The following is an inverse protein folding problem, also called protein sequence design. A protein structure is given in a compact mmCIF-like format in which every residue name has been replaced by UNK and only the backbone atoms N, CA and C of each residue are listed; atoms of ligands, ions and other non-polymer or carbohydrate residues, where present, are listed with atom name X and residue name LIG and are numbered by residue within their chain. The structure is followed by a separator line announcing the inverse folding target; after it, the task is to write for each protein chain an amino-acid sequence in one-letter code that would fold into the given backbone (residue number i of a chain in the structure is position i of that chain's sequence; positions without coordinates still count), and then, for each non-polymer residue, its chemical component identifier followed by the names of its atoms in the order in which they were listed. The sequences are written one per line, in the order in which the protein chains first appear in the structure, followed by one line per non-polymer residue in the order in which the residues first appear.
data_IF_850415788672
#
_entry.id   IF_850415788672
#
_cell.length_a   1.000
_cell.length_b   1.000
_cell.length_c   1.000
_cell.angle_alpha   90.00
_cell.angle_beta   90.00
_cell.angle_gamma   90.00
#
_symmetry.space_group_name_H-M   'P 1'
#
loop_
_entity.id
_entity.type
_entity.pdbx_description
1 polymer ?
#
# COMPACT_ATOMS: atom_id res chain seq x y z
N UNK A 1 43.42 -0.38 26.55
CA UNK A 1 42.55 -0.93 24.63
C UNK A 1 41.73 0.23 25.29
N UNK A 2 41.71 0.57 23.91
CA UNK A 2 40.81 2.12 23.11
C UNK A 2 39.60 1.93 23.36
N UNK A 3 39.04 3.05 24.03
CA UNK A 3 37.48 2.49 23.90
C UNK A 3 36.81 3.55 22.94
N UNK A 4 37.46 4.32 22.29
CA UNK A 4 37.22 5.35 21.02
C UNK A 4 37.54 4.35 19.80
N UNK A 5 38.05 3.24 19.91
CA UNK A 5 38.04 2.29 18.53
C UNK A 5 37.03 1.21 18.24
N UNK A 6 36.10 1.00 19.42
CA UNK A 6 35.19 0.13 19.41
C UNK A 6 34.25 1.39 18.96
N UNK A 7 33.94 2.39 19.15
CA UNK A 7 32.80 3.49 18.94
C UNK A 7 32.81 3.68 17.35
N UNK A 8 33.91 4.14 17.10
CA UNK A 8 34.54 3.84 15.33
C UNK A 8 34.10 2.47 14.20
N UNK A 9 34.10 1.15 15.03
CA UNK A 9 34.11 0.40 14.69
C UNK A 9 32.57 0.07 14.29
N UNK A 10 32.00 -0.25 15.67
CA UNK A 10 30.35 -0.01 15.62
C UNK A 10 30.19 0.85 14.58
N UNK A 11 30.05 2.00 14.43
CA UNK A 11 29.91 3.39 13.13
C UNK A 11 29.77 2.50 11.93
N UNK A 12 31.13 1.97 11.96
CA UNK A 12 31.66 1.53 10.12
C UNK A 12 30.85 0.07 10.06
N UNK A 13 30.10 -0.74 11.43
CA UNK A 13 29.43 -1.57 10.90
C UNK A 13 28.05 -1.05 10.61
N UNK A 14 27.41 -0.06 11.36
CA UNK A 14 26.39 0.08 11.14
C UNK A 14 26.31 1.21 9.43
N UNK A 15 27.19 1.88 9.24
CA UNK A 15 27.26 2.24 7.99
C UNK A 15 27.09 1.40 6.69
N UNK A 16 28.06 0.37 6.89
CA UNK A 16 28.12 -0.95 6.01
C UNK A 16 26.82 -1.66 5.76
N UNK A 17 26.08 -2.04 7.08
CA UNK A 17 25.03 -2.37 7.17
C UNK A 17 24.02 -1.67 6.10
N UNK A 18 23.91 -0.69 6.31
CA UNK A 18 22.92 0.36 5.74
C UNK A 18 23.14 0.46 4.23
N UNK A 19 24.54 0.43 3.53
CA UNK A 19 24.65 0.49 2.63
C UNK A 19 24.70 -0.56 1.70
N UNK A 20 25.15 -2.06 2.01
CA UNK A 20 24.33 -2.92 1.79
C UNK A 20 22.89 -3.44 1.75
N UNK A 21 22.06 -2.50 2.77
CA UNK A 21 20.72 -3.04 2.90
C UNK A 21 20.14 -1.66 1.63
N UNK A 22 20.60 -0.58 1.89
CA UNK A 22 20.20 0.58 0.61
C UNK A 22 20.14 -0.02 -0.82
N UNK A 23 21.19 -0.81 -1.21
CA UNK A 23 21.66 -1.49 -2.40
C UNK A 23 20.81 -2.75 -2.63
N UNK A 24 19.90 -3.10 -1.51
CA UNK A 24 19.22 -4.10 -2.22
C UNK A 24 17.67 -3.39 -2.08
N UNK A 25 17.05 -3.45 -3.64
CA UNK A 25 15.28 -2.82 -3.22
C UNK A 25 15.31 -1.70 -3.09
N UNK A 26 15.12 -0.86 -4.06
CA UNK A 26 14.35 0.53 -4.37
C UNK A 26 13.43 -0.37 -5.65
N UNK A 27 12.90 -1.40 -4.95
CA UNK A 27 11.61 -1.39 -5.78
C UNK A 27 10.98 -0.24 -6.10
N UNK A 28 11.07 0.36 -7.32
CA UNK A 28 10.06 1.14 -8.15
C UNK A 28 8.77 0.91 -7.16
N UNK A 29 8.34 1.79 -6.16
CA UNK A 29 7.11 1.86 -6.59
C UNK A 29 6.34 2.72 -7.74
N UNK A 30 6.24 1.45 -8.35
CA UNK A 30 5.16 1.64 -9.98
C UNK A 30 4.31 2.54 -9.44
N UNK A 31 4.27 3.88 -9.84
CA UNK A 31 3.35 4.67 -9.50
C UNK A 31 2.07 3.93 -9.47
N UNK A 32 1.27 4.20 -8.22
CA UNK A 32 -0.20 3.80 -8.62
C UNK A 32 -0.59 5.25 -9.57
N UNK A 33 -1.67 4.46 -10.84
CA UNK A 33 -2.26 5.67 -11.35
C UNK A 33 -2.78 6.96 -10.98
N UNK A 34 -2.41 8.17 -11.77
CA UNK A 34 -3.14 8.92 -11.49
C UNK A 34 -4.71 9.14 -11.19
N UNK A 35 -5.08 9.14 -9.86
CA UNK A 35 -6.28 9.62 -9.81
C UNK A 35 -6.86 10.73 -10.56
N UNK A 36 -7.61 10.18 -11.76
CA UNK A 36 -8.59 10.99 -12.64
C UNK A 36 -9.27 9.61 -13.19
N UNK A 37 -9.74 9.22 -12.45
CA UNK A 37 -11.16 8.14 -12.67
C UNK A 37 -12.22 8.02 -12.46
N UNK A 38 -13.37 8.06 -12.68
CA UNK A 38 -14.65 7.58 -12.25
C UNK A 38 -14.29 6.89 -10.36
N UNK A 39 -14.81 7.17 -9.22
CA UNK A 39 -14.83 7.03 -8.24
C UNK A 39 -14.51 5.58 -7.22
N UNK A 40 -15.12 4.98 -8.73
CA UNK A 40 -15.60 3.63 -8.56
C UNK A 40 -14.04 2.78 -8.85
N UNK A 41 -13.95 3.48 -9.86
CA UNK A 41 -12.13 2.63 -9.74
C UNK A 41 -11.25 2.85 -9.20
N UNK A 42 -10.81 4.44 -8.68
CA UNK A 42 -9.96 4.48 -7.52
C UNK A 42 -10.14 3.81 -6.29
N UNK A 43 -12.02 3.48 -5.73
CA UNK A 43 -11.78 2.93 -4.77
C UNK A 43 -11.72 1.33 -4.94
N UNK A 44 -12.08 0.39 -6.31
CA UNK A 44 -11.24 -1.11 -6.52
C UNK A 44 -9.82 -1.07 -6.23
N UNK A 45 -9.05 0.06 -7.11
CA UNK A 45 -7.35 0.23 -7.03
C UNK A 45 -7.36 0.21 -5.94
N UNK A 46 -8.05 0.62 -4.73
CA UNK A 46 -7.47 1.38 -3.29
C UNK A 46 -7.68 -0.10 -2.68
N UNK A 47 -8.62 -0.85 -2.60
CA UNK A 47 -8.99 -1.90 -1.84
C UNK A 47 -8.00 -3.00 -2.39
N UNK A 48 -7.77 -3.38 -3.87
CA UNK A 48 -7.09 -4.13 -4.31
C UNK A 48 -5.86 -4.03 -4.21
N UNK A 49 -4.97 -2.99 -4.06
CA UNK A 49 -3.98 -2.87 -3.50
C UNK A 49 -3.93 -2.63 -1.87
N UNK A 50 -4.51 -2.36 -1.11
CA UNK A 50 -4.67 -3.44 0.00
C UNK A 50 -4.69 -4.65 0.53
N UNK A 51 -4.95 -5.26 -0.75
CA UNK A 51 -5.44 -6.76 -0.46
C UNK A 51 -3.88 -7.39 -0.94
N UNK A 52 -3.33 -6.62 -1.87
CA UNK A 52 -2.03 -7.26 -2.14
C UNK A 52 -0.74 -6.98 -1.09
N UNK A 53 -0.93 -5.67 -0.61
CA UNK A 53 0.14 -5.54 0.33
C UNK A 53 -0.44 -6.56 1.74
N UNK A 54 -1.76 -6.61 1.95
CA UNK A 54 -2.01 -7.79 3.47
C UNK A 54 -1.02 -8.98 3.11
N UNK A 55 -1.20 -9.19 1.80
CA UNK A 55 -0.94 -10.73 1.20
C UNK A 55 0.18 -10.66 1.65
N UNK A 56 1.36 -9.72 0.54
CA UNK A 56 2.60 -9.61 0.70
C UNK A 56 3.09 -9.50 1.45
N UNK A 57 2.76 -8.67 2.48
CA UNK A 57 4.00 -7.56 3.48
C UNK A 57 3.91 -8.09 4.38
N UNK A 58 2.49 -9.03 5.00
CA UNK A 58 1.74 -9.28 6.10
C UNK A 58 2.01 -11.29 6.03
N UNK A 59 2.03 -11.78 4.84
CA UNK A 59 1.52 -12.87 4.79
C UNK A 59 0.00 -12.59 5.84
N UNK A 60 -0.86 -12.18 5.75
CA UNK A 60 -2.23 -12.10 5.95
C UNK A 60 -2.94 -13.33 5.91
N UNK A 61 -4.10 -13.76 6.67
CA UNK A 61 -4.31 -14.97 6.55
C UNK A 61 -5.82 -14.14 5.70
N UNK A 62 -6.73 -15.03 5.46
CA UNK A 62 -7.62 -14.88 4.42
C UNK A 62 -8.65 -13.95 5.38
N UNK A 63 -9.05 -14.43 6.99
CA UNK A 63 -9.83 -13.89 7.64
C UNK A 63 -9.21 -12.07 8.35
N UNK A 64 -8.04 -12.49 7.95
CA UNK A 64 -7.48 -11.32 8.31
C UNK A 64 -7.56 -9.79 7.35
N UNK A 65 -7.10 -9.92 5.74
CA UNK A 65 -7.95 -9.46 4.73
C UNK A 65 -9.24 -9.26 4.41
N UNK A 66 -10.12 -10.11 4.97
CA UNK A 66 -11.37 -9.45 5.09
C UNK A 66 -11.43 -8.75 6.25
N UNK A 67 -10.91 -8.57 7.39
CA UNK A 67 -11.08 -7.18 8.59
C UNK A 67 -10.82 -6.71 8.01
N UNK A 68 -9.64 -6.41 6.76
CA UNK A 68 -8.86 -5.19 6.98
C UNK A 68 -9.49 -4.49 5.82
N UNK A 69 -10.28 -5.26 4.97
CA UNK A 69 -10.91 -4.42 3.28
C UNK A 69 -12.40 -3.51 4.36
N UNK A 70 -12.83 -5.06 5.27
CA UNK A 70 -14.04 -4.36 6.06
C UNK A 70 -13.91 -2.92 6.69
N UNK A 71 -12.83 -2.74 7.46
CA UNK A 71 -13.08 -1.47 7.92
C UNK A 71 -12.12 -0.51 7.36
N UNK A 72 -11.57 -0.97 6.13
CA UNK A 72 -11.11 0.29 4.72
C UNK A 72 -12.89 0.76 4.78
N UNK A 73 -13.33 0.09 3.95
CA UNK A 73 -15.24 -0.06 3.44
C UNK A 73 -15.70 0.82 4.14
N UNK A 74 -16.01 0.52 5.82
CA UNK A 74 -16.77 1.39 6.59
C UNK A 74 -15.96 2.69 7.28
N UNK A 75 -14.47 2.89 6.74
CA UNK A 75 -13.98 4.30 6.65
C UNK A 75 -13.98 5.14 5.33
N UNK A 76 -14.09 4.70 4.40
CA UNK A 76 -14.42 5.43 3.09
C UNK A 76 -16.22 5.73 2.83
N UNK A 77 -17.01 5.53 3.89
CA UNK A 77 -18.52 5.57 4.14
C UNK A 77 -18.95 6.47 3.33
N UNK A 78 -19.50 6.24 2.38
CA UNK A 78 -21.16 6.86 1.97
C UNK A 78 -21.63 6.55 0.61
N UNK A 79 -23.27 5.94 1.13
CA UNK A 79 -23.82 5.76 -0.52
C UNK A 79 -23.39 5.03 -1.49
N UNK A 80 -23.62 5.42 -2.68
CA UNK A 80 -23.04 4.49 -3.97
C UNK A 80 -21.79 3.52 -3.88
N UNK A 81 -20.64 3.63 -3.16
CA UNK A 81 -19.54 3.20 -2.68
C UNK A 81 -19.76 2.24 -1.90
N UNK A 82 -20.75 1.96 -0.88
CA UNK A 82 -20.99 1.02 -0.22
C UNK A 82 -21.87 -0.80 -1.56
N UNK A 83 -21.77 -0.02 -2.57
CA UNK A 83 -22.34 -1.33 -3.22
C UNK A 83 -21.00 -1.64 -3.65
N UNK A 84 -19.90 -0.95 -4.54
CA UNK A 84 -18.51 -1.19 -4.86
C UNK A 84 -18.24 -2.12 -3.61
N UNK A 85 -17.42 -1.63 -2.69
CA UNK A 85 -17.22 -2.20 -1.21
C UNK A 85 -17.71 -3.60 -0.34
N UNK A 86 -19.30 -3.62 -0.65
CA UNK A 86 -20.06 -4.85 -0.63
C UNK A 86 -19.59 -6.00 -1.65
N UNK A 87 -19.62 -5.60 -3.19
CA UNK A 87 -18.79 -6.61 -3.88
C UNK A 87 -17.62 -6.86 -3.71
N UNK A 88 -16.69 -6.01 -3.54
CA UNK A 88 -15.08 -6.61 -3.70
C UNK A 88 -15.08 -6.97 -2.38
N UNK A 89 -15.55 -6.90 -0.92
CA UNK A 89 -15.69 -8.25 0.21
C UNK A 89 -15.94 -8.98 -0.27
N UNK A 90 -16.67 -9.43 -1.48
CA UNK A 90 -17.08 -11.07 -1.44
C UNK A 90 -15.93 -11.31 -2.41
N UNK A 91 -15.40 -10.58 -3.51
CA UNK A 91 -14.73 -11.08 -4.46
C UNK A 91 -13.42 -11.24 -3.84
N UNK A 92 -13.18 -11.03 -2.62
CA UNK A 92 -11.78 -11.13 -2.21
C UNK A 92 -10.71 -12.09 -2.12
N UNK A 93 -11.48 -13.58 -2.37
CA UNK A 93 -10.67 -15.02 -2.80
C UNK A 93 -10.15 -14.44 -3.87
N UNK A 94 -11.04 -14.10 -4.97
CA UNK A 94 -10.48 -14.59 -6.21
C UNK A 94 -9.96 -13.39 -6.71
N UNK A 95 -9.53 -12.06 -5.99
CA UNK A 95 -8.79 -11.13 -6.12
C UNK A 95 -7.54 -11.50 -5.59
N UNK A 96 -7.38 -12.61 -4.64
CA UNK A 96 -5.99 -13.08 -3.69
C UNK A 96 -5.79 -13.70 -5.15
N UNK A 97 -6.75 -14.74 -5.86
CA UNK A 97 -6.08 -15.95 -6.97
C UNK A 97 -5.50 -14.79 -8.13
N UNK A 98 -6.10 -14.07 -8.42
CA UNK A 98 -5.85 -13.03 -9.73
C UNK A 98 -4.17 -12.16 -9.45
N UNK A 99 -4.35 -11.84 -7.95
CA UNK A 99 -2.86 -11.38 -7.89
C UNK A 99 -1.90 -11.89 -7.31
N UNK A 100 -2.15 -13.79 -7.08
CA UNK A 100 -1.06 -14.98 -6.73
C UNK A 100 -0.51 -15.03 -8.50
N UNK A 101 -1.35 -14.46 -9.43
CA UNK A 101 -1.27 -14.65 -11.16
C UNK A 101 -0.40 -13.64 -11.78
N UNK A 102 -0.47 -12.48 -10.54
CA UNK A 102 0.53 -11.60 -10.71
C UNK A 102 -0.19 -10.27 -12.03
N UNK A 103 -1.82 -10.19 -11.69
CA UNK A 103 -2.67 -9.55 -12.17
C UNK A 103 -2.44 -7.90 -11.48
N UNK A 104 -2.20 -7.17 -11.84
CA UNK A 104 -2.20 -5.69 -11.45
C UNK A 104 -3.52 -5.32 -10.60
N UNK A 105 -3.43 -4.42 -9.81
CA UNK A 105 -4.89 -3.64 -9.14
C UNK A 105 -5.87 -3.33 -9.93
N UNK A 106 -4.76 -2.05 -11.31
CA UNK A 106 -5.82 -1.67 -12.37
C UNK A 106 -6.30 -2.90 -13.46
N UNK A 107 -5.27 -3.83 -13.67
CA UNK A 107 -6.22 -5.12 -14.40
C UNK A 107 -7.15 -6.03 -13.93
N UNK A 108 -7.17 -6.22 -12.74
CA UNK A 108 -7.93 -6.72 -11.68
C UNK A 108 -9.58 -5.78 -11.67
N UNK A 109 -9.25 -4.59 -11.56
CA UNK A 109 -10.50 -3.44 -11.43
C UNK A 109 -10.85 -2.87 -12.95
N UNK A 110 -10.13 -3.50 -14.04
CA UNK A 110 -10.82 -3.67 -15.37
C UNK A 110 -11.81 -4.32 -15.86
N UNK A 111 -11.09 -5.84 -14.77
CA UNK A 111 -12.07 -6.96 -15.35
C UNK A 111 -13.62 -6.85 -14.26
N UNK A 112 -13.34 -6.32 -13.33
CA UNK A 112 -14.08 -6.52 -12.51
C UNK A 112 -15.09 -5.02 -12.80
N UNK A 113 -14.87 -4.50 -14.01
CA UNK A 113 -15.95 -3.21 -14.36
C UNK A 113 -15.68 -2.01 -13.72
N UNK A 114 -14.95 -1.91 -12.66
CA UNK A 114 -15.15 -0.39 -12.17
C UNK A 114 -14.42 0.49 -12.67
N UNK A 115 -13.16 -0.22 -13.58
CA UNK A 115 -11.98 0.81 -14.92
C UNK A 115 -12.48 0.57 -16.44
N UNK A 116 -13.07 1.31 -16.60
CA UNK A 116 -14.23 0.91 -18.09
C UNK A 116 -13.00 2.16 -18.83
N UNK A 117 -12.50 1.36 -19.66
CA UNK A 117 -11.27 1.76 -20.73
C UNK A 117 -11.83 2.94 -21.79
N UNK A 118 -12.39 4.16 -21.53
CA UNK A 118 -13.01 5.19 -22.52
C UNK A 118 -12.68 6.19 -22.04
N UNK A 119 -11.70 6.71 -22.12
CA UNK A 119 -11.11 8.72 -22.38
C UNK A 119 -9.69 8.57 -22.86
N UNK A 120 -9.23 9.14 -23.64
CA UNK A 120 -7.70 9.52 -23.58
C UNK A 120 -7.62 10.84 -23.40
N UNK A 121 -6.84 10.96 -21.43
CA UNK A 121 -7.37 12.09 -20.93
C UNK A 121 -6.19 13.27 -21.17
N UNK A 122 -6.66 14.49 -21.33
CA UNK A 122 -5.39 15.31 -21.29
C UNK A 122 -4.58 15.58 -19.31
N UNK A 123 -3.79 15.48 -19.43
CA UNK A 123 -2.80 15.13 -18.22
C UNK A 123 -2.98 16.40 -17.33
N UNK A 124 -3.30 16.62 -16.24
CA UNK A 124 -3.31 17.69 -15.43
C UNK A 124 -3.02 16.97 -14.10
N UNK A 125 -1.37 17.54 -13.64
CA UNK A 125 -1.18 16.85 -12.54
C UNK A 125 -2.06 17.30 -11.12
N UNK A 126 -2.39 16.61 -10.25
CA UNK A 126 -2.41 16.79 -8.80
C UNK A 126 -1.72 16.31 -7.88
N UNK A 127 -0.51 17.05 -7.52
CA UNK A 127 0.57 17.15 -6.60
C UNK A 127 -0.31 17.97 -5.32
N UNK A 128 -0.16 16.36 -4.70
CA UNK A 128 -0.26 16.95 -3.08
C UNK A 128 0.18 15.41 -2.13
N UNK A 129 0.61 14.58 -3.05
CA UNK A 129 1.96 13.45 -2.19
C UNK A 129 2.28 13.45 -1.10
N UNK A 130 2.43 15.08 -0.65
CA UNK A 130 3.18 15.36 0.61
C UNK A 130 2.03 14.61 2.13
N UNK A 131 1.14 14.70 1.67
CA UNK A 131 0.34 14.47 3.01
C UNK A 131 -0.08 12.98 3.56
N UNK A 132 0.29 12.29 2.22
CA UNK A 132 0.43 10.80 2.38
C UNK A 132 1.57 10.21 3.27
N UNK A 133 3.00 10.89 2.82
CA UNK A 133 4.03 10.80 2.87
C UNK A 133 4.42 11.23 4.52
N UNK A 134 3.87 12.11 5.16
CA UNK A 134 3.77 12.93 6.40
C UNK A 134 2.89 11.83 7.36
N UNK A 135 1.64 11.52 6.87
CA UNK A 135 1.06 10.28 7.72
C UNK A 135 1.57 9.38 7.84
N UNK A 136 2.28 8.52 6.94
CA UNK A 136 3.27 7.28 7.42
C UNK A 136 4.63 7.15 7.89
N UNK A 137 5.16 8.74 8.20
CA UNK A 137 5.96 8.78 8.70
C UNK A 137 5.90 8.88 10.42
N UNK A 138 4.49 9.86 10.79
CA UNK A 138 4.04 10.29 11.62
C UNK A 138 3.65 8.52 12.54
N UNK A 139 2.81 7.38 11.79
CA UNK A 139 2.31 6.25 12.48
C UNK A 139 4.16 5.44 12.44
N UNK A 140 4.96 5.84 11.56
CA UNK A 140 6.21 5.04 11.70
C UNK A 140 6.58 5.67 13.38
N UNK A 141 6.53 6.98 13.31
CA UNK A 141 6.95 7.65 14.66
C UNK A 141 6.72 7.22 16.13
N UNK A 142 5.16 7.38 15.90
CA UNK A 142 4.33 6.84 17.35
C UNK A 142 4.49 5.29 17.87
N UNK A 143 4.77 4.52 17.12
CA UNK A 143 5.13 2.86 16.63
C UNK A 143 6.46 3.05 17.54
N UNK A 144 7.47 4.10 17.00
CA UNK A 144 8.76 3.64 17.47
C UNK A 144 8.81 4.20 19.20
N UNK A 145 8.13 5.85 19.06
CA UNK A 145 7.36 6.08 20.93
C UNK A 145 6.73 5.23 22.23
N UNK A 146 5.90 4.06 21.41
CA UNK A 146 5.15 3.38 22.12
C UNK A 146 6.48 2.34 22.38
N UNK A 147 7.35 2.03 21.82
CA UNK A 147 8.23 0.99 22.17
C UNK A 147 9.71 1.13 22.82
N UNK A 148 10.12 2.83 23.20
CA UNK A 148 10.42 3.00 24.22
C UNK A 148 10.13 3.60 25.41
N UNK A 149 8.86 3.54 26.07
CA UNK A 149 8.42 3.90 26.92
C UNK A 149 7.44 2.10 27.47
N UNK A 150 7.70 1.09 27.35
CA UNK A 150 7.53 0.09 27.92
C UNK A 150 9.13 -0.45 28.64
#
# INVERSE_FOLDING_TARGET
MNVSIFSSLLLSMSVLCVLLVTSARSAPITAAPPATGNTSCEICELVVGVIAVAESSFNASLQQVIIIVNNLCLLIGGGVIGAECGFLTGAINQIIQWLAAELTPVDICQRLHFCNSTAPIPMVSATDSKSLELLSTLLFQKAQFLAQNQ
#
